data_IF_940546261544
#
_entry.id   IF_940546261544
#
_cell.length_a   1.000
_cell.length_b   1.000
_cell.length_c   1.000
_cell.angle_alpha   90.00
_cell.angle_beta   90.00
_cell.angle_gamma   90.00
#
_symmetry.space_group_name_H-M   'P 1'
#
loop_
_entity.id
_entity.type
_entity.pdbx_description
1 polymer ?
#
# COMPACT_ATOMS: atom_id res chain seq x y z
N UNK A 1 6.84 -2.13 -6.31
CA UNK A 1 7.05 -3.71 -5.53
C UNK A 1 5.44 -3.27 -4.68
N UNK A 2 4.71 -4.67 -4.57
CA UNK A 2 4.16 -4.76 -3.93
C UNK A 2 4.03 -5.24 -2.55
N UNK A 3 3.25 -4.52 -1.49
CA UNK A 3 3.63 -5.45 -0.09
C UNK A 3 3.75 -6.83 0.43
N UNK A 4 2.85 -7.95 -0.53
CA UNK A 4 3.35 -9.04 -0.60
C UNK A 4 4.52 -9.80 -1.24
N UNK A 5 5.28 -8.82 -2.59
CA UNK A 5 6.69 -8.97 -2.84
C UNK A 5 7.67 -8.60 -1.73
N UNK A 6 7.50 -7.89 -1.20
CA UNK A 6 8.20 -6.96 -0.24
C UNK A 6 8.38 -8.09 1.37
N UNK A 7 7.28 -8.20 1.61
CA UNK A 7 7.17 -9.39 2.79
C UNK A 7 7.98 -11.02 2.49
N UNK A 8 7.60 -11.19 0.91
CA UNK A 8 8.74 -12.55 0.46
C UNK A 8 10.28 -12.29 0.66
N UNK A 9 10.77 -11.28 0.11
CA UNK A 9 11.70 -11.07 0.06
C UNK A 9 12.42 -10.09 1.64
N UNK A 10 11.62 -9.60 2.48
CA UNK A 10 11.89 -10.06 3.74
C UNK A 10 12.12 -10.58 4.79
N UNK A 11 11.26 -11.95 4.41
CA UNK A 11 10.88 -13.21 4.87
C UNK A 11 12.66 -13.89 4.35
N UNK A 12 13.29 -13.73 3.01
CA UNK A 12 13.82 -14.32 2.70
C UNK A 12 15.19 -13.85 3.16
N UNK A 13 15.32 -12.79 3.10
CA UNK A 13 16.26 -11.86 3.85
C UNK A 13 16.59 -12.07 5.64
N UNK A 14 15.65 -12.18 5.83
CA UNK A 14 15.61 -12.52 7.82
C UNK A 14 16.61 -13.72 7.87
N UNK A 15 16.01 -14.60 6.91
CA UNK A 15 17.36 -16.28 6.64
C UNK A 15 18.76 -15.94 7.10
N UNK A 16 18.95 -14.42 6.33
CA UNK A 16 20.61 -14.38 6.76
C UNK A 16 21.32 -13.64 7.77
N UNK A 17 19.94 -12.78 8.74
CA UNK A 17 20.15 -12.14 10.02
C UNK A 17 19.30 -12.52 11.01
N UNK A 18 19.16 -13.97 11.27
CA UNK A 18 18.33 -14.06 12.73
C UNK A 18 18.15 -13.29 13.43
N UNK A 19 19.75 -12.79 13.97
CA UNK A 19 20.11 -11.56 15.36
C UNK A 19 19.01 -10.45 15.11
N UNK A 20 18.76 -10.28 14.10
CA UNK A 20 17.77 -8.73 13.75
C UNK A 20 16.48 -9.09 14.00
N UNK A 21 15.97 -10.03 13.63
CA UNK A 21 14.51 -10.53 13.30
C UNK A 21 13.90 -11.86 14.89
N UNK A 22 14.81 -11.99 15.51
CA UNK A 22 14.85 -13.03 16.71
C UNK A 22 13.38 -12.13 17.79
N UNK A 23 12.98 -11.72 17.69
CA UNK A 23 12.32 -10.84 18.55
C UNK A 23 10.72 -10.27 18.16
N UNK A 24 9.84 -10.65 18.18
CA UNK A 24 8.73 -9.93 17.36
C UNK A 24 8.86 -8.49 17.05
N UNK A 25 9.23 -7.58 18.48
CA UNK A 25 9.10 -6.17 18.14
C UNK A 25 10.60 -5.93 17.13
N UNK A 26 11.74 -6.12 17.42
CA UNK A 26 12.91 -6.26 16.40
C UNK A 26 12.56 -6.35 15.10
N UNK A 27 11.80 -7.80 14.90
CA UNK A 27 10.71 -8.19 13.09
C UNK A 27 10.40 -6.97 13.13
N UNK A 28 9.23 -6.33 13.72
CA UNK A 28 8.51 -5.30 13.39
C UNK A 28 8.97 -3.99 13.07
N UNK A 29 10.23 -3.86 13.81
CA UNK A 29 11.30 -2.58 13.60
C UNK A 29 11.81 -2.72 12.21
N UNK A 30 11.92 -3.50 12.02
CA UNK A 30 13.03 -3.90 10.89
C UNK A 30 12.00 -3.87 9.41
N UNK A 31 10.78 -4.60 9.75
CA UNK A 31 9.79 -4.50 8.48
C UNK A 31 9.32 -3.19 8.15
N UNK A 32 8.74 -2.60 9.29
CA UNK A 32 8.81 -0.72 9.28
C UNK A 32 9.65 -0.16 8.37
N UNK A 33 10.87 -0.51 8.80
CA UNK A 33 11.99 0.75 8.28
C UNK A 33 12.05 0.31 6.62
N UNK A 34 12.11 -0.95 6.21
CA UNK A 34 12.21 -1.21 4.53
C UNK A 34 10.67 -0.92 4.03
N UNK A 35 9.82 -0.17 4.46
CA UNK A 35 8.81 -0.02 4.02
C UNK A 35 8.70 1.76 3.30
N UNK A 36 8.19 1.99 2.21
CA UNK A 36 7.88 3.64 1.61
C UNK A 36 7.57 4.28 2.83
N UNK A 37 7.99 5.90 3.14
CA UNK A 37 7.82 6.63 4.07
C UNK A 37 5.92 6.95 4.10
N UNK A 38 5.60 6.75 3.12
CA UNK A 38 3.82 7.25 3.48
C UNK A 38 3.57 5.96 4.36
N UNK A 39 3.80 4.87 3.76
CA UNK A 39 3.10 3.64 4.37
C UNK A 39 3.65 3.12 5.96
N UNK A 40 4.50 3.56 6.12
CA UNK A 40 5.52 3.43 7.42
C UNK A 40 4.85 4.44 8.06
N UNK A 41 4.42 6.05 7.41
CA UNK A 41 3.91 6.74 8.49
C UNK A 41 2.50 6.65 8.94
N UNK A 42 1.53 6.42 8.04
CA UNK A 42 0.39 5.54 8.45
C UNK A 42 0.58 4.20 9.11
N UNK A 43 1.63 3.37 9.55
CA UNK A 43 1.21 2.09 10.15
C UNK A 43 2.30 2.23 11.60
N UNK A 44 2.85 3.45 11.88
CA UNK A 44 3.39 3.93 12.96
C UNK A 44 3.03 4.10 13.79
N UNK A 45 1.42 5.21 13.74
CA UNK A 45 0.59 6.02 14.21
C UNK A 45 -0.69 4.45 14.81
N UNK A 46 -0.40 3.27 14.88
CA UNK A 46 -0.84 2.18 14.94
C UNK A 46 -0.19 1.26 16.06
N UNK A 47 -0.28 0.57 17.20
CA UNK A 47 -0.27 -0.14 17.61
C UNK A 47 -0.36 -1.79 17.50
N UNK A 48 0.39 -2.90 16.64
CA UNK A 48 0.08 -4.05 16.91
C UNK A 48 0.55 -5.03 17.67
N UNK A 49 -0.14 -5.70 17.99
CA UNK A 49 -0.02 -7.26 19.01
C UNK A 49 1.02 -7.64 18.17
N UNK A 50 1.60 -8.21 17.15
CA UNK A 50 2.33 -8.94 16.64
C UNK A 50 2.53 -8.56 14.84
N UNK A 51 3.99 -8.92 14.81
CA UNK A 51 4.80 -9.02 13.67
C UNK A 51 3.56 -9.15 12.34
N UNK A 52 2.24 -10.38 12.47
CA UNK A 52 1.82 -10.98 11.32
C UNK A 52 0.53 -9.56 11.44
N UNK A 53 0.15 -9.07 11.93
CA UNK A 53 -0.67 -8.21 12.18
C UNK A 53 -0.53 -6.80 11.42
N UNK A 54 0.89 -6.84 11.69
CA UNK A 54 1.83 -5.24 10.93
C UNK A 54 2.27 -5.75 9.44
N UNK A 55 1.63 -6.84 8.71
CA UNK A 55 2.00 -7.23 7.92
C UNK A 55 1.10 -7.28 6.80
N UNK A 56 -0.16 -7.87 7.87
CA UNK A 56 -1.39 -8.21 7.04
C UNK A 56 -2.17 -6.64 6.71
N UNK A 57 -1.89 -5.67 7.46
CA UNK A 57 -2.51 -4.66 7.65
C UNK A 57 -2.04 -3.74 6.57
N UNK A 58 -0.77 -3.15 6.07
CA UNK A 58 -0.30 -2.67 4.87
C UNK A 58 -0.86 -3.45 3.58
N UNK A 59 -1.44 -5.00 3.57
CA UNK A 59 -1.81 -5.66 2.61
C UNK A 59 -2.68 -4.78 2.01
N UNK A 60 -3.80 -5.17 2.99
CA UNK A 60 -5.19 -4.12 3.18
C UNK A 60 -5.13 -3.01 2.36
N UNK A 61 -4.30 -1.90 3.17
CA UNK A 61 -4.10 -0.37 2.95
C UNK A 61 -4.08 -0.07 1.23
N UNK A 62 -2.89 -1.03 1.14
CA UNK A 62 -2.20 -0.82 -0.75
C UNK A 62 -3.70 -1.38 -0.90
N UNK A 63 -4.18 -1.84 -1.23
CA UNK A 63 -5.54 -2.95 -2.23
C UNK A 63 -6.35 -1.82 -1.95
N UNK A 64 -6.81 -1.18 -0.91
CA UNK A 64 -7.98 -0.32 -1.01
C UNK A 64 -8.05 0.90 -1.51
N UNK A 65 -5.87 1.35 -1.28
CA UNK A 65 -6.04 2.94 -1.69
C UNK A 65 -5.63 2.67 -3.43
N UNK A 66 -4.96 1.44 -4.32
CA UNK A 66 -5.40 0.94 -5.40
C UNK A 66 -7.19 1.30 -5.86
N UNK A 67 -7.76 0.54 -5.19
CA UNK A 67 -9.37 0.25 -5.79
C UNK A 67 -9.85 2.00 -5.44
N UNK A 68 -9.59 2.76 -5.12
CA UNK A 68 -9.76 3.94 -5.04
C UNK A 68 -9.37 4.78 -6.28
N UNK A 69 -7.75 4.77 -6.25
CA UNK A 69 -7.06 4.92 -7.69
C UNK A 69 -8.05 4.56 -9.03
N UNK A 70 -8.55 3.58 -9.00
CA UNK A 70 -9.22 2.98 -10.33
C UNK A 70 -10.55 3.54 -10.11
N UNK A 71 -11.22 3.37 -8.79
CA UNK A 71 -12.22 4.07 -8.93
C UNK A 71 -12.52 5.85 -9.59
N UNK A 72 -11.19 6.59 -8.99
CA UNK A 72 -11.04 7.83 -9.41
C UNK A 72 -11.12 8.09 -11.03
N UNK A 73 -10.31 6.91 -11.55
CA UNK A 73 -9.75 6.52 -13.01
C UNK A 73 -11.20 6.58 -13.69
N UNK A 74 -11.83 5.82 -13.16
CA UNK A 74 -13.35 5.15 -14.24
C UNK A 74 -14.18 6.68 -13.85
N UNK A 75 -14.00 7.10 -12.94
CA UNK A 75 -15.04 9.03 -12.52
C UNK A 75 -14.26 9.88 -13.89
N UNK A 76 -13.49 9.82 -13.33
CA UNK A 76 -12.35 11.00 -14.69
C UNK A 76 -12.83 10.75 -15.99
N UNK A 77 -12.98 9.21 -16.71
CA UNK A 77 -12.79 9.07 -17.97
C UNK A 77 -14.68 8.89 -18.28
N UNK A 78 -15.48 8.90 -17.54
CA UNK A 78 -16.72 9.22 -17.63
C UNK A 78 -16.97 10.50 -17.78
N UNK A 79 -16.43 11.24 -17.10
CA UNK A 79 -16.82 12.64 -16.99
C UNK A 79 -15.91 13.08 -18.44
N UNK A 80 -14.69 13.01 -19.28
CA UNK A 80 -14.41 13.19 -20.19
C UNK A 80 -14.98 12.54 -21.60
N UNK A 81 -16.01 11.20 -21.83
CA UNK A 81 -16.95 11.12 -22.19
C UNK A 81 -18.30 12.13 -22.49
N UNK A 82 -18.60 12.61 -21.39
CA UNK A 82 -20.02 13.78 -20.96
C UNK A 82 -19.76 14.94 -21.80
N UNK A 83 -18.53 15.09 -22.27
CA UNK A 83 -18.44 16.44 -22.87
C UNK A 83 -18.64 16.48 -24.08
N UNK A 84 -19.81 15.97 -25.07
CA UNK A 84 -20.02 16.26 -26.05
C UNK A 84 -21.08 17.26 -26.16
N UNK A 85 -20.25 18.83 -26.10
CA UNK A 85 -21.15 19.82 -26.23
C UNK A 85 -21.85 19.98 -27.64
N UNK A 86 -23.12 19.51 -27.67
CA UNK A 86 -23.47 20.24 -28.99
C UNK A 86 -22.98 21.21 -29.15
N UNK A 87 -22.45 21.65 -30.52
CA UNK A 87 -22.16 22.91 -31.60
C UNK A 87 -23.15 23.01 -32.06
N UNK A 88 -24.14 23.79 -31.60
CA UNK A 88 -25.09 24.70 -32.12
C UNK A 88 -24.79 25.65 -33.43
N UNK A 89 -24.64 24.80 -34.65
CA UNK A 89 -24.51 25.21 -36.00
C UNK A 89 -25.86 25.72 -36.38
N UNK A 90 -25.39 27.68 -36.20
CA UNK A 90 -27.14 27.65 -36.21
C UNK A 90 -26.41 28.23 -37.95
N UNK A 91 -28.06 28.72 -38.59
CA UNK A 91 -27.69 29.22 -40.32
C UNK A 91 -26.91 30.08 -40.35
#
# INVERSE_FOLDING_TARGET
MYISEYQDKFLQLSRYCPEEVNTDPKKQHRFLKGLVDPLRYQLMNHTFPNCQHLIDRPIVTENTRREMEEKKRKQKAQHSSSNTRPQFSGP
#
